data_IF_568830557572
#
_entry.id   IF_568830557572
#
_cell.length_a   1.000
_cell.length_b   1.000
_cell.length_c   1.000
_cell.angle_alpha   90.00
_cell.angle_beta   90.00
_cell.angle_gamma   90.00
#
_symmetry.space_group_name_H-M   'P 1'
#
loop_
_entity.id
_entity.type
_entity.pdbx_description
1 polymer ?
#
# COMPACT_ATOMS: atom_id res chain seq x y z
N UNK A 1 -5.99 -5.12 20.52
CA UNK A 1 -4.85 -5.91 20.88
C UNK A 1 -4.21 -5.15 22.45
N UNK A 2 -4.14 -5.31 22.93
CA UNK A 2 -3.65 -4.32 24.46
C UNK A 2 -2.07 -3.84 23.92
N UNK A 3 -1.44 -4.60 23.24
CA UNK A 3 0.01 -3.98 22.86
C UNK A 3 0.24 -2.99 22.42
N UNK A 4 -0.83 -2.50 21.21
CA UNK A 4 -0.80 -1.46 20.65
C UNK A 4 -1.16 -0.14 20.74
N UNK A 5 -2.55 -0.46 21.83
CA UNK A 5 -2.63 0.50 22.69
C UNK A 5 -1.94 0.94 23.69
N UNK A 6 -0.80 0.30 24.41
CA UNK A 6 0.23 0.57 25.30
C UNK A 6 0.96 1.50 24.51
N UNK A 7 1.29 1.24 23.49
CA UNK A 7 2.72 2.42 22.66
C UNK A 7 1.26 3.31 21.80
N UNK A 8 0.26 3.54 22.12
CA UNK A 8 -0.72 4.41 21.63
C UNK A 8 -0.42 4.48 19.76
N UNK A 9 -0.73 3.57 19.38
CA UNK A 9 -0.95 2.66 17.97
C UNK A 9 -2.13 2.49 17.94
N UNK A 10 -3.51 2.67 16.59
CA UNK A 10 -4.72 2.46 16.31
C UNK A 10 -4.33 0.88 15.32
N UNK A 11 -5.45 0.44 15.23
CA UNK A 11 -4.82 -1.03 14.42
C UNK A 11 -4.94 -0.70 13.28
N UNK A 12 -5.79 0.35 12.53
CA UNK A 12 -5.98 0.73 11.33
C UNK A 12 -5.39 1.38 10.35
N UNK A 13 -4.08 2.04 11.33
CA UNK A 13 -3.06 2.93 11.01
C UNK A 13 -1.87 2.01 10.26
N UNK A 14 -1.54 2.62 8.87
CA UNK A 14 -0.40 2.15 8.39
C UNK A 14 0.80 2.19 9.72
N UNK A 15 0.99 2.63 10.79
CA UNK A 15 1.97 2.35 11.60
C UNK A 15 2.18 0.51 11.84
N UNK A 16 1.11 0.21 12.10
CA UNK A 16 1.08 -1.01 12.57
C UNK A 16 2.08 -1.78 11.32
N UNK A 17 1.77 -1.60 10.42
CA UNK A 17 2.51 -2.38 9.10
C UNK A 17 4.27 -1.90 9.58
N UNK A 18 4.03 -0.65 9.87
CA UNK A 18 5.92 -0.13 9.64
C UNK A 18 6.57 -1.15 10.94
N UNK A 19 5.66 -1.63 11.80
CA UNK A 19 5.92 -1.69 13.07
C UNK A 19 6.16 -3.51 12.85
N UNK A 20 5.14 -4.03 12.57
CA UNK A 20 5.20 -5.63 11.48
C UNK A 20 6.25 -5.87 10.81
N UNK A 21 6.80 -5.25 10.24
CA UNK A 21 7.41 -4.75 9.36
C UNK A 21 9.18 -5.21 9.90
N UNK A 22 9.35 -3.73 10.86
CA UNK A 22 10.41 -3.97 12.05
C UNK A 22 10.95 -5.45 12.82
N UNK A 23 9.61 -5.43 12.85
CA UNK A 23 9.56 -6.74 13.77
C UNK A 23 9.18 -8.14 13.42
N UNK A 24 9.61 -8.12 11.75
CA UNK A 24 9.26 -9.54 11.44
C UNK A 24 8.27 -10.23 11.57
N UNK A 25 7.14 -9.62 11.64
CA UNK A 25 5.79 -10.12 11.85
C UNK A 25 5.20 -10.53 10.83
N UNK A 26 5.01 -11.96 10.86
CA UNK A 26 4.22 -13.47 10.45
C UNK A 26 2.63 -12.89 9.65
N UNK A 27 2.26 -12.19 10.68
CA UNK A 27 0.36 -12.09 10.71
C UNK A 27 0.65 -10.50 11.54
N UNK A 28 -0.45 -9.88 10.92
CA UNK A 28 -1.02 -8.54 12.11
C UNK A 28 -0.88 -8.96 13.13
N UNK A 29 -0.01 -8.01 14.16
CA UNK A 29 -0.68 -8.42 15.26
C UNK A 29 0.13 -9.69 16.48
N UNK A 30 0.61 -10.73 15.50
CA UNK A 30 1.15 -11.89 16.17
C UNK A 30 2.83 -11.58 15.62
N UNK A 31 3.79 -11.53 16.64
CA UNK A 31 5.32 -11.28 16.86
C UNK A 31 5.99 -12.82 17.24
N UNK A 32 6.76 -13.04 16.62
CA UNK A 32 8.04 -14.21 17.33
C UNK A 32 8.33 -13.38 18.45
N UNK A 33 9.06 -14.16 19.46
CA UNK A 33 9.73 -13.45 20.63
C UNK A 33 11.04 -12.82 20.30
N UNK A 34 11.67 -13.54 19.32
CA UNK A 34 13.01 -12.91 18.37
C UNK A 34 12.63 -12.17 17.17
N UNK A 35 11.95 -11.85 16.68
CA UNK A 35 11.76 -10.84 16.03
C UNK A 35 11.30 -9.62 16.87
N UNK A 36 10.58 -9.51 17.74
CA UNK A 36 10.02 -8.35 18.73
C UNK A 36 10.72 -7.76 19.58
N UNK A 37 11.95 -8.78 20.22
CA UNK A 37 12.93 -8.42 20.97
C UNK A 37 14.28 -7.61 20.08
N UNK A 38 14.60 -8.33 18.69
CA UNK A 38 15.48 -8.21 17.61
C UNK A 38 15.12 -6.99 17.44
N UNK A 39 13.62 -6.47 16.48
CA UNK A 39 13.38 -5.25 16.02
C UNK A 39 13.46 -4.25 16.76
N UNK A 40 12.69 -3.76 18.27
CA UNK A 40 12.61 -3.15 19.51
C UNK A 40 14.15 -3.09 19.68
N UNK A 41 15.32 -3.46 19.55
CA UNK A 41 17.07 -3.23 20.02
C UNK A 41 17.37 -2.63 19.14
N UNK A 42 17.18 -3.03 17.65
CA UNK A 42 17.72 -2.68 16.14
C UNK A 42 16.92 -0.95 16.49
N UNK A 43 15.64 -0.55 16.68
CA UNK A 43 15.35 0.90 16.69
C UNK A 43 15.64 1.39 18.05
N UNK A 44 16.33 0.96 18.89
CA UNK A 44 16.64 1.46 19.92
C UNK A 44 15.94 1.40 21.16
N UNK A 45 14.91 0.87 21.02
CA UNK A 45 13.32 1.11 21.96
C UNK A 45 12.99 -0.17 23.22
N UNK A 46 13.87 -0.09 23.57
CA UNK A 46 13.80 -1.64 24.86
C UNK A 46 12.51 -1.62 25.39
N UNK A 47 12.08 -0.80 26.08
CA UNK A 47 10.79 -0.45 26.54
C UNK A 47 9.31 0.04 26.07
N UNK A 48 8.10 -0.07 26.69
CA UNK A 48 6.90 0.42 26.50
C UNK A 48 7.55 1.80 25.84
N UNK A 49 7.92 2.21 27.23
CA UNK A 49 8.06 4.07 26.80
C UNK A 49 8.93 4.71 25.80
N UNK A 50 9.43 3.57 25.08
CA UNK A 50 10.69 3.98 24.23
C UNK A 50 10.06 3.94 22.98
N UNK A 51 9.02 2.98 22.82
CA UNK A 51 8.54 2.36 21.75
C UNK A 51 7.35 3.59 21.37
N UNK A 52 6.88 4.12 22.81
CA UNK A 52 5.47 4.58 22.63
C UNK A 52 6.32 6.45 22.05
N UNK A 53 7.48 6.39 22.82
CA UNK A 53 8.28 7.56 21.72
C UNK A 53 8.59 7.67 20.45
N UNK A 54 8.98 7.02 20.31
CA UNK A 54 9.46 6.62 18.97
C UNK A 54 8.43 6.43 17.99
N UNK A 55 7.16 6.12 17.95
CA UNK A 55 5.63 5.97 16.89
C UNK A 55 5.20 7.28 16.55
N UNK A 56 5.72 8.58 16.93
CA UNK A 56 5.24 9.80 15.85
C UNK A 56 6.26 10.26 14.89
N UNK A 57 7.79 9.11 15.87
CA UNK A 57 8.96 9.31 14.01
C UNK A 57 9.01 7.95 12.92
N UNK A 58 8.15 7.00 13.70
CA UNK A 58 7.48 6.44 12.58
C UNK A 58 6.60 6.33 11.59
N UNK A 59 5.86 7.20 11.85
CA UNK A 59 4.76 7.87 11.31
C UNK A 59 4.73 8.84 10.17
N UNK A 60 6.00 9.87 10.94
CA UNK A 60 6.63 10.72 9.40
C UNK A 60 7.22 10.14 8.84
N UNK A 61 7.76 8.93 9.26
CA UNK A 61 9.23 8.25 8.38
C UNK A 61 8.30 7.92 7.24
N UNK A 62 7.24 6.78 7.65
CA UNK A 62 6.47 6.25 6.27
C UNK A 62 6.28 6.97 5.32
N UNK A 63 5.65 8.59 5.72
CA UNK A 63 5.29 9.16 4.70
C UNK A 63 6.45 10.12 3.89
N UNK A 64 7.72 10.17 4.51
CA UNK A 64 8.75 10.74 3.46
C UNK A 64 10.33 10.01 3.23
N UNK A 65 10.15 8.53 3.87
CA UNK A 65 11.42 7.74 3.58
C UNK A 65 10.39 6.65 2.18
N UNK A 66 11.11 7.02 1.13
CA UNK A 66 10.14 5.88 -0.16
C UNK A 66 10.75 4.45 -0.20
N UNK A 67 11.99 4.36 0.65
CA UNK A 67 12.49 3.15 0.98
C UNK A 67 11.99 2.38 2.30
N UNK A 68 11.69 2.94 2.76
CA UNK A 68 10.93 2.25 3.93
C UNK A 68 9.37 2.32 3.02
N UNK A 69 8.60 3.21 2.72
CA UNK A 69 7.82 2.76 2.15
C UNK A 69 7.36 1.58 1.41
N UNK A 70 8.30 1.63 0.60
CA UNK A 70 8.37 0.15 -0.58
C UNK A 70 8.47 -1.04 0.40
N UNK A 71 10.03 -0.70 1.16
CA UNK A 71 9.23 -2.26 1.90
C UNK A 71 8.25 -2.61 2.80
N UNK A 72 7.99 -1.70 3.61
CA UNK A 72 6.06 -1.66 4.13
C UNK A 72 5.82 -2.41 3.28
N UNK A 73 5.52 -1.61 2.16
CA UNK A 73 4.31 -2.39 1.43
C UNK A 73 4.53 -3.49 0.65
N UNK A 74 5.74 -3.90 0.10
CA UNK A 74 6.38 -5.31 -0.25
C UNK A 74 5.65 -6.33 1.06
N UNK A 75 6.28 -6.00 1.95
CA UNK A 75 6.21 -6.46 3.21
C UNK A 75 4.77 -6.79 3.47
N UNK A 76 3.50 -5.99 3.60
CA UNK A 76 2.15 -6.23 3.75
C UNK A 76 1.57 -6.97 2.88
N UNK A 77 1.87 -7.70 1.80
CA UNK A 77 2.31 -8.78 1.08
C UNK A 77 1.84 -10.19 1.83
N UNK A 78 3.27 -10.35 2.71
CA UNK A 78 3.01 -11.46 3.53
C UNK A 78 2.31 -11.71 4.42
N UNK A 79 1.59 -10.34 4.89
CA UNK A 79 0.80 -10.38 6.15
C UNK A 79 -0.78 -10.37 5.59
N UNK A 80 -1.48 -9.91 4.54
CA UNK A 80 -2.25 -9.67 3.57
C UNK A 80 -3.27 -11.16 3.12
N UNK A 81 -2.39 -11.99 3.09
CA UNK A 81 -2.57 -13.54 2.65
C UNK A 81 -2.73 -14.19 3.43
N UNK A 82 -3.74 -15.00 3.34
CA UNK A 82 -3.61 -15.80 4.56
C UNK A 82 -2.72 -17.06 4.74
N UNK A 83 -2.94 -17.52 5.73
CA UNK A 83 -1.96 -18.65 5.92
C UNK A 83 -2.39 -19.62 4.86
N UNK A 84 -1.09 -20.46 4.47
CA UNK A 84 -0.93 -20.96 3.36
C UNK A 84 -1.47 -20.63 2.23
N UNK A 85 -1.74 -19.92 1.81
CA UNK A 85 -2.78 -18.83 0.54
C UNK A 85 -1.16 -18.20 0.12
N UNK A 86 -1.24 -18.40 -1.50
CA UNK A 86 -0.28 -17.70 -2.60
C UNK A 86 -0.73 -16.20 -2.95
N UNK A 87 -1.78 -15.75 -2.77
CA UNK A 87 -2.20 -14.44 -3.28
C UNK A 87 -3.19 -14.20 -1.82
N UNK A 88 -3.55 -12.60 -2.55
CA UNK A 88 -4.45 -12.03 -1.25
C UNK A 88 -5.89 -11.80 -2.12
N UNK A 89 -6.71 -12.22 -1.14
CA UNK A 89 -8.05 -11.42 -1.51
C UNK A 89 -8.57 -10.29 -2.20
N UNK A 90 -9.38 -9.98 -3.14
CA UNK A 90 -9.76 -8.60 -3.74
C UNK A 90 -9.66 -7.91 -2.31
N UNK A 91 -11.22 -8.02 -1.95
CA UNK A 91 -11.47 -6.84 -1.09
C UNK A 91 -10.72 -6.07 0.16
N UNK A 92 -9.57 -7.35 0.35
CA UNK A 92 -8.25 -7.31 1.64
C UNK A 92 -7.42 -6.43 0.74
N UNK A 93 -6.76 -7.21 -0.30
CA UNK A 93 -6.06 -5.80 -1.25
C UNK A 93 -6.71 -4.02 -1.20
N UNK A 94 -7.74 -4.10 -1.76
CA UNK A 94 -8.66 -2.92 -1.67
C UNK A 94 -8.31 -2.58 -0.09
N UNK A 95 -8.34 -2.51 0.75
CA UNK A 95 -8.29 -1.81 2.25
C UNK A 95 -7.12 -1.79 2.27
N UNK A 96 -5.98 -2.26 2.18
CA UNK A 96 -4.91 -2.06 2.37
C UNK A 96 -4.40 -0.56 1.01
N UNK A 97 -4.42 -1.05 -0.10
CA UNK A 97 -4.45 -0.15 -1.24
C UNK A 97 -5.28 1.51 -0.48
N UNK A 98 -6.32 1.59 0.34
CA UNK A 98 -6.78 2.45 0.50
C UNK A 98 -6.09 3.21 1.73
N UNK A 99 -5.11 2.19 2.72
CA UNK A 99 -4.13 2.33 3.77
C UNK A 99 -3.24 3.05 3.15
N UNK A 100 -2.73 2.37 2.15
CA UNK A 100 -1.75 3.12 1.99
C UNK A 100 -1.33 4.49 0.90
N UNK A 101 -2.71 4.57 0.29
CA UNK A 101 -2.92 5.59 -1.33
C UNK A 101 -3.77 6.36 -0.41
N UNK A 102 -4.23 6.56 0.35
CA UNK A 102 -5.70 7.48 0.57
C UNK A 102 -4.85 8.51 1.69
N UNK A 103 -5.27 9.63 1.54
CA UNK A 103 -5.49 10.71 2.62
C UNK A 103 -3.94 11.37 3.38
N UNK A 104 -2.73 10.81 2.55
CA UNK A 104 -1.35 10.99 3.00
C UNK A 104 -0.47 10.08 4.53
N UNK A 105 -1.75 8.81 4.70
CA UNK A 105 -1.33 7.54 5.49
C UNK A 105 0.30 7.73 5.29
N UNK A 106 0.63 6.93 3.80
CA UNK A 106 2.04 6.98 3.25
C UNK A 106 2.02 7.48 1.84
N UNK A 107 1.13 7.49 1.27
CA UNK A 107 1.36 8.26 -0.05
C UNK A 107 0.22 8.66 -0.25
N UNK A 108 -0.18 9.84 -1.43
CA UNK A 108 -1.40 10.38 -1.75
C UNK A 108 -1.31 9.73 -3.31
N UNK A 109 -2.05 8.97 -3.66
CA UNK A 109 -2.13 8.33 -5.16
C UNK A 109 -2.97 9.64 -6.09
N UNK A 110 -3.66 9.94 -5.65
CA UNK A 110 -4.73 11.41 -5.62
C UNK A 110 -3.94 12.02 -6.83
N UNK A 111 -4.36 12.71 -7.88
CA UNK A 111 -4.00 14.19 -8.13
C UNK A 111 -5.07 15.07 -8.11
N UNK A 112 -4.54 16.48 -8.74
CA UNK A 112 -5.65 17.57 -8.91
C UNK A 112 -6.33 16.96 -10.18
N UNK A 113 -5.79 16.67 -11.31
CA UNK A 113 -6.56 16.13 -12.49
C UNK A 113 -6.86 14.67 -12.48
N UNK A 114 -6.41 13.81 -11.75
CA UNK A 114 -6.71 12.10 -11.49
C UNK A 114 -7.20 11.38 -10.75
N UNK A 115 -8.01 11.34 -10.07
CA UNK A 115 -8.48 10.48 -8.83
C UNK A 115 -7.91 8.56 -9.05
N UNK A 116 -6.83 8.61 -9.15
CA UNK A 116 -6.26 7.18 -9.66
C UNK A 116 -6.19 5.82 -8.62
N UNK A 117 -6.84 6.26 -7.28
CA UNK A 117 -7.04 5.24 -6.38
C UNK A 117 -8.50 5.30 -6.63
N UNK A 118 -9.56 6.14 -6.54
CA UNK A 118 -10.75 5.73 -6.77
C UNK A 118 -11.06 4.92 -7.67
N UNK A 119 -10.63 5.55 -9.63
CA UNK A 119 -10.51 4.59 -10.72
C UNK A 119 -9.92 3.38 -10.42
N UNK A 120 -8.96 3.00 -9.70
CA UNK A 120 -7.97 1.71 -9.68
C UNK A 120 -9.42 0.63 -8.86
N UNK A 121 -9.86 1.18 -8.01
CA UNK A 121 -10.39 0.45 -7.06
C UNK A 121 -11.82 -0.06 -7.85
N UNK A 122 -12.31 0.84 -8.18
CA UNK A 122 -13.40 1.18 -9.16
C UNK A 122 -13.27 -0.36 -10.52
N UNK A 123 -12.14 -0.04 -11.05
CA UNK A 123 -11.52 -0.78 -12.08
C UNK A 123 -11.33 -2.51 -11.58
N UNK A 124 -10.78 -2.71 -10.53
CA UNK A 124 -10.60 -4.32 -10.00
C UNK A 124 -11.70 -4.80 -9.49
N UNK A 125 -12.46 -3.78 -8.93
CA UNK A 125 -13.47 -4.28 -8.66
C UNK A 125 -15.18 -4.94 -10.04
N UNK A 126 -14.91 -3.99 -11.02
CA UNK A 126 -15.88 -3.93 -12.31
C UNK A 126 -15.10 -5.34 -12.82
N UNK A 127 -13.85 -5.03 -13.63
CA UNK A 127 -13.47 -5.36 -14.67
C UNK A 127 -12.26 -6.96 -14.04
N UNK A 128 -11.54 -6.78 -13.02
CA UNK A 128 -10.27 -7.74 -12.92
C UNK A 128 -11.29 -8.58 -12.03
N UNK A 129 -11.66 -8.82 -10.96
CA UNK A 129 -12.75 -9.35 -9.53
C UNK A 129 -11.90 -11.14 -9.23
N UNK A 130 -10.73 -10.87 -9.17
CA UNK A 130 -9.49 -11.78 -9.01
C UNK A 130 -8.81 -12.08 -8.08
N UNK A 131 -8.08 -12.53 -7.29
CA UNK A 131 -7.54 -12.37 -6.41
C UNK A 131 -6.03 -11.64 -6.40
N UNK A 132 -4.99 -10.82 -5.84
CA UNK A 132 -4.08 -10.22 -6.00
C UNK A 132 -2.52 -11.09 -5.93
N UNK A 133 -2.02 -11.26 -6.92
CA UNK A 133 -0.81 -12.08 -6.76
C UNK A 133 0.48 -11.43 -6.13
N UNK A 134 1.44 -11.85 -5.51
CA UNK A 134 2.67 -11.03 -5.53
C UNK A 134 3.29 -10.37 -6.45
N UNK A 135 3.06 -10.34 -7.56
CA UNK A 135 3.80 -10.08 -8.98
C UNK A 135 2.78 -8.64 -9.45
N UNK A 136 1.48 -8.48 -9.28
CA UNK A 136 0.12 -7.56 -9.74
C UNK A 136 0.84 -6.73 -8.21
N UNK A 137 0.71 -6.81 -6.82
CA UNK A 137 0.81 -6.76 -5.72
C UNK A 137 1.90 -5.51 -5.90
N UNK A 138 3.47 -5.93 -6.47
CA UNK A 138 4.25 -4.92 -6.39
C UNK A 138 4.86 -4.25 -7.47
N UNK A 139 4.01 -4.60 -8.59
CA UNK A 139 3.61 -4.07 -10.24
C UNK A 139 2.98 -2.60 -9.71
N UNK A 140 1.69 -2.87 -8.65
CA UNK A 140 0.77 -1.85 -8.53
C UNK A 140 1.79 -0.46 -8.23
N UNK A 141 2.82 -1.02 -7.12
CA UNK A 141 3.47 0.25 -6.40
C UNK A 141 4.26 0.73 -7.42
N UNK A 142 4.90 0.14 -8.07
CA UNK A 142 5.59 0.76 -9.46
C UNK A 142 4.83 1.63 -10.49
N UNK A 143 3.51 1.30 -10.85
CA UNK A 143 2.43 1.87 -11.67
C UNK A 143 2.41 3.35 -10.72
N UNK A 144 1.86 3.34 -9.60
CA UNK A 144 1.75 4.14 -8.58
C UNK A 144 2.65 5.41 -8.69
N UNK A 145 4.13 4.47 -8.58
CA UNK A 145 4.99 5.66 -8.64
C UNK A 145 5.50 6.38 -9.63
N UNK A 146 5.23 5.56 -10.88
CA UNK A 146 5.36 6.48 -11.88
C UNK A 146 4.25 7.00 -12.77
N UNK A 147 2.90 6.72 -12.49
CA UNK A 147 1.96 7.45 -12.35
C UNK A 147 1.75 9.43 -11.65
N UNK A 148 2.74 9.18 -10.21
CA UNK A 148 2.90 10.17 -10.04
C UNK A 148 3.71 11.01 -10.54
N UNK A 149 4.88 10.79 -11.39
CA UNK A 149 5.82 11.66 -11.72
C UNK A 149 5.37 11.42 -13.13
N UNK A 150 4.32 11.01 -13.95
CA UNK A 150 3.91 11.76 -15.07
C UNK A 150 2.49 10.99 -14.98
N UNK A 151 1.28 11.75 -14.99
CA UNK A 151 -0.01 11.42 -15.00
C UNK A 151 -0.16 10.83 -16.45
N UNK A 152 0.44 11.80 -17.41
CA UNK A 152 -0.03 11.00 -18.79
C UNK A 152 0.43 9.77 -19.58
N UNK A 153 0.81 9.28 -18.34
CA UNK A 153 0.81 7.54 -18.90
C UNK A 153 2.34 7.56 -20.41
N UNK A 154 2.95 8.26 -20.49
CA UNK A 154 3.71 8.20 -21.62
C UNK A 154 4.90 7.37 -21.32
N UNK A 155 5.40 6.73 -20.13
CA UNK A 155 5.92 5.82 -19.83
C UNK A 155 5.21 4.29 -20.22
N UNK A 156 4.23 4.44 -20.46
CA UNK A 156 3.60 3.25 -20.71
C UNK A 156 3.30 2.81 -22.03
N UNK A 157 3.77 1.23 -22.49
CA UNK A 157 3.53 0.95 -23.93
C UNK A 157 2.63 -0.48 -23.42
N UNK A 158 2.09 -1.11 -24.33
CA UNK A 158 1.28 -2.20 -24.27
C UNK A 158 2.13 -3.65 -24.45
N UNK A 159 3.39 -3.44 -25.26
CA UNK A 159 4.21 -4.30 -25.66
C UNK A 159 5.24 -4.51 -24.28
N UNK A 160 5.00 -3.53 -23.06
CA UNK A 160 5.53 -3.32 -21.73
C UNK A 160 5.94 -4.94 -21.16
N UNK A 161 6.77 -4.72 -19.77
CA UNK A 161 6.66 -5.29 -19.29
C UNK A 161 5.53 -5.65 -17.90
N UNK A 162 4.75 -4.68 -18.25
CA UNK A 162 3.45 -4.81 -17.51
C UNK A 162 2.78 -6.38 -17.23
N UNK A 163 1.92 -5.98 -15.94
CA UNK A 163 1.04 -7.39 -15.78
C UNK A 163 -0.14 -6.95 -16.19
N UNK A 164 -0.73 -7.64 -17.37
CA UNK A 164 -2.01 -7.53 -18.01
C UNK A 164 -3.36 -6.83 -17.61
N UNK A 165 -3.36 -6.86 -15.91
CA UNK A 165 -4.24 -6.45 -14.97
C UNK A 165 -4.07 -4.82 -15.23
N UNK A 166 -2.96 -4.40 -15.82
CA UNK A 166 -2.57 -2.78 -15.39
C UNK A 166 -2.49 -1.96 -16.29
N UNK A 167 -2.12 -3.31 -17.78
CA UNK A 167 -2.87 -3.01 -19.00
C UNK A 167 -3.89 -2.60 -19.35
N UNK A 168 -4.85 -2.85 -19.18
CA UNK A 168 -6.28 -2.85 -19.25
C UNK A 168 -6.56 -1.64 -18.13
N UNK A 169 -6.10 -1.77 -16.98
CA UNK A 169 -6.37 -0.34 -15.71
C UNK A 169 -5.71 1.02 -16.81
N UNK A 170 -4.37 0.77 -17.62
CA UNK A 170 -4.67 2.27 -18.07
C UNK A 170 -5.56 2.35 -19.77
N UNK A 171 -6.00 1.05 -20.02
CA UNK A 171 -7.05 1.15 -21.07
C UNK A 171 -8.44 1.77 -20.91
N UNK A 172 -9.00 1.45 -19.42
CA UNK A 172 -9.24 1.64 -18.35
C UNK A 172 -9.45 3.44 -18.10
N UNK A 173 -8.56 3.61 -17.68
CA UNK A 173 -8.27 5.50 -17.23
C UNK A 173 -8.44 5.92 -18.84
N UNK A 174 -7.98 5.58 -20.47
CA UNK A 174 -8.29 6.78 -21.61
C UNK A 174 -9.04 6.42 -21.55
N UNK A 175 -10.42 5.47 -21.21
CA UNK A 175 -11.43 5.57 -21.50
C UNK A 175 -12.50 6.38 -20.29
N UNK A 176 -12.10 6.52 -18.97
CA UNK A 176 -12.55 7.70 -18.26
C UNK A 176 -12.48 8.78 -18.88
N UNK A 177 -10.92 9.10 -19.04
CA UNK A 177 -10.86 10.76 -19.44
C UNK A 177 -11.25 11.18 -20.65
N UNK A 178 -11.65 10.33 -21.72
CA UNK A 178 -12.56 10.44 -23.00
C UNK A 178 -14.16 11.16 -22.79
N UNK A 179 -14.49 10.42 -21.43
CA UNK A 179 -15.52 10.43 -20.96
C UNK A 179 -16.14 11.84 -20.72
N UNK A 180 -14.76 12.26 -19.87
CA UNK A 180 -15.31 13.37 -19.08
C UNK A 180 -14.74 14.82 -19.78
N UNK A 181 -13.67 14.21 -21.01
CA UNK A 181 -13.76 15.64 -21.84
C UNK A 181 -14.85 15.70 -22.62
N UNK A 182 -15.43 14.82 -23.46
CA UNK A 182 -16.97 14.95 -23.88
C UNK A 182 -18.39 15.76 -23.38
N UNK A 183 -17.92 15.47 -21.78
CA UNK A 183 -18.85 16.00 -20.71
C UNK A 183 -18.91 17.52 -20.71
N UNK A 184 -17.53 18.33 -20.90
CA UNK A 184 -17.24 19.86 -20.20
C UNK A 184 -17.32 20.41 -22.19
N UNK A 185 -17.88 19.66 -23.32
CA UNK A 185 -17.78 20.44 -24.69
C UNK A 185 -19.54 20.51 -24.76
N UNK A 186 -20.25 20.08 -24.28
CA UNK A 186 -21.55 19.97 -24.14
C UNK A 186 -22.09 20.77 -23.00
#
# INVERSE_FOLDING_TARGET
MKYFTDIKVELEEITVLVICEALKSPTIGEFTREGFIEGWKALGADTIEKQRALVPHLRKNIQTDQSLFKRVYRNTFLIARNTGQKAVALDTAIDYWNLFFRNGSGLNWDTASTPWLDWYVEYVQERWKKTVNRDMWNMTLEFVLKSMEDETLSWWEEAGAWPGVLDEFVHFVNEKREKAGKMEVE
#
